data_IF_823334486334
#
_entry.id   IF_823334486334
#
_cell.length_a   1.000
_cell.length_b   1.000
_cell.length_c   1.000
_cell.angle_alpha   90.00
_cell.angle_beta   90.00
_cell.angle_gamma   90.00
#
_symmetry.space_group_name_H-M   'P 1'
#
loop_
_entity.id
_entity.type
_entity.pdbx_description
1 polymer ?
#
# COMPACT_ATOMS: atom_id res chain seq x y z
N UNK A 1 9.26 -38.12 -5.09
CA UNK A 1 10.10 -37.31 -4.78
C UNK A 1 9.31 -35.53 -5.64
N UNK A 2 8.26 -35.44 -5.12
CA UNK A 2 7.20 -34.84 -6.41
C UNK A 2 6.05 -33.19 -5.88
N UNK A 3 5.93 -33.53 -4.75
CA UNK A 3 4.84 -32.65 -4.24
C UNK A 3 5.55 -31.17 -4.14
N UNK A 4 6.76 -30.81 -3.01
CA UNK A 4 7.55 -29.67 -2.90
C UNK A 4 8.20 -29.18 -3.70
N UNK A 5 9.05 -29.92 -4.84
CA UNK A 5 9.12 -29.15 -5.57
C UNK A 5 8.09 -28.51 -6.45
N UNK A 6 7.11 -28.92 -6.91
CA UNK A 6 6.01 -28.61 -7.40
C UNK A 6 5.57 -27.29 -6.61
N UNK A 7 5.54 -27.17 -5.73
CA UNK A 7 4.88 -26.49 -5.09
C UNK A 7 6.06 -24.76 -4.66
N UNK A 8 7.17 -24.95 -5.04
CA UNK A 8 8.48 -24.22 -5.02
C UNK A 8 8.84 -23.36 -6.25
N UNK A 9 8.07 -24.05 -7.21
CA UNK A 9 8.05 -23.47 -8.84
C UNK A 9 6.85 -22.57 -8.57
N UNK A 10 5.96 -23.39 -8.32
CA UNK A 10 4.65 -22.08 -8.25
C UNK A 10 4.38 -21.26 -7.47
N UNK A 11 5.08 -21.47 -6.22
CA UNK A 11 5.52 -19.75 -5.30
C UNK A 11 6.14 -19.27 -5.85
N UNK A 12 7.44 -19.56 -6.55
CA UNK A 12 8.34 -18.48 -7.44
C UNK A 12 8.22 -18.10 -8.41
N UNK A 13 6.78 -18.59 -9.40
CA UNK A 13 6.28 -17.90 -10.70
C UNK A 13 5.34 -16.80 -10.04
N UNK A 14 4.64 -17.00 -9.28
CA UNK A 14 3.37 -16.47 -8.27
C UNK A 14 3.98 -15.44 -7.61
N UNK A 15 4.91 -15.50 -7.34
CA UNK A 15 5.96 -13.83 -6.23
C UNK A 15 6.35 -13.19 -7.22
N UNK A 16 7.15 -13.93 -8.96
CA UNK A 16 7.66 -13.19 -9.92
C UNK A 16 6.07 -12.55 -10.84
N UNK A 17 5.53 -13.15 -10.86
CA UNK A 17 3.93 -12.69 -11.74
C UNK A 17 2.72 -12.14 -11.34
N UNK A 18 2.87 -11.93 -9.59
CA UNK A 18 1.99 -11.63 -9.02
C UNK A 18 0.71 -12.01 -8.96
N UNK A 19 0.86 -13.38 -9.39
CA UNK A 19 -0.54 -14.21 -9.65
C UNK A 19 -1.44 -14.27 -11.28
N UNK A 20 -0.88 -13.12 -12.07
CA UNK A 20 -1.24 -13.41 -13.23
C UNK A 20 -1.36 -14.66 -13.67
N UNK A 21 -0.47 -15.29 -13.87
CA UNK A 21 -0.43 -17.20 -14.25
C UNK A 21 -1.27 -17.53 -13.97
N UNK A 22 -2.16 -17.06 -12.76
CA UNK A 22 -3.13 -18.06 -12.67
C UNK A 22 -4.74 -17.20 -13.18
N UNK A 23 -4.88 -16.12 -13.86
CA UNK A 23 -5.62 -15.84 -14.14
C UNK A 23 -5.93 -15.55 -15.75
N UNK A 24 -4.50 -16.21 -16.17
CA UNK A 24 -4.37 -16.74 -17.89
C UNK A 24 -4.74 -18.00 -18.15
N UNK A 25 -4.11 -19.38 -16.82
CA UNK A 25 -5.35 -20.20 -16.83
C UNK A 25 -6.26 -20.36 -16.86
N UNK A 26 -7.02 -19.56 -15.91
CA UNK A 26 -8.60 -19.22 -15.92
C UNK A 26 -9.20 -19.25 -17.71
N UNK A 27 -8.20 -17.78 -18.33
CA UNK A 27 -8.92 -17.69 -19.45
C UNK A 27 -8.57 -18.93 -20.59
N UNK A 28 -7.27 -20.02 -20.59
CA UNK A 28 -7.33 -20.24 -21.21
C UNK A 28 -7.90 -21.40 -21.18
N UNK A 29 -9.13 -21.63 -19.83
CA UNK A 29 -10.11 -23.07 -20.06
C UNK A 29 -11.36 -22.14 -20.63
N UNK A 30 -11.59 -21.27 -20.56
CA UNK A 30 -12.80 -20.24 -21.34
C UNK A 30 -12.38 -20.38 -23.06
N UNK A 31 -11.35 -20.27 -23.48
CA UNK A 31 -11.09 -20.16 -24.87
C UNK A 31 -12.22 -21.08 -25.82
N UNK A 32 -12.51 -20.22 -26.97
CA UNK A 32 -13.22 -21.20 -28.01
C UNK A 32 -11.99 -22.06 -28.50
N UNK A 33 -12.44 -23.11 -29.96
CA UNK A 33 -11.95 -23.96 -30.13
C UNK A 33 -10.92 -23.49 -31.15
N UNK A 34 -11.70 -22.21 -31.76
CA UNK A 34 -10.35 -21.84 -32.95
C UNK A 34 -9.66 -21.25 -32.45
N UNK A 35 -9.40 -20.05 -31.55
CA UNK A 35 -8.44 -19.60 -30.73
C UNK A 35 -7.31 -20.25 -29.85
N UNK A 36 -7.79 -21.39 -29.17
CA UNK A 36 -7.79 -22.70 -28.73
C UNK A 36 -6.33 -23.22 -29.28
N UNK A 37 -7.10 -23.84 -30.83
CA UNK A 37 -6.14 -24.27 -31.96
C UNK A 37 -4.73 -22.97 -32.32
N UNK A 38 -5.00 -21.84 -32.23
CA UNK A 38 -3.86 -20.36 -32.68
C UNK A 38 -2.78 -21.16 -30.86
N UNK A 39 -3.38 -20.86 -30.38
CA UNK A 39 -2.64 -20.60 -29.31
C UNK A 39 -1.41 -22.00 -29.06
N UNK A 40 -2.08 -23.07 -29.20
CA UNK A 40 -1.41 -24.27 -29.04
C UNK A 40 -0.30 -24.39 -30.85
N UNK A 41 -0.94 -23.85 -31.58
CA UNK A 41 0.07 -23.35 -32.85
C UNK A 41 1.38 -22.73 -32.41
N UNK A 42 0.98 -21.70 -32.19
CA UNK A 42 2.31 -20.55 -31.62
C UNK A 42 2.93 -21.16 -30.28
N UNK A 43 2.51 -22.06 -29.37
CA UNK A 43 2.97 -23.06 -28.41
C UNK A 43 3.71 -24.31 -28.84
N UNK A 44 3.61 -24.72 -29.69
CA UNK A 44 4.38 -25.60 -30.48
C UNK A 44 5.57 -24.74 -31.22
N UNK A 45 5.48 -23.99 -31.93
CA UNK A 45 6.56 -22.88 -32.17
C UNK A 45 7.91 -22.36 -31.48
N UNK A 46 7.08 -21.86 -29.92
CA UNK A 46 8.11 -21.61 -29.10
C UNK A 46 8.69 -22.98 -28.39
N UNK A 47 8.00 -23.86 -28.16
CA UNK A 47 8.49 -24.59 -26.99
C UNK A 47 8.67 -26.79 -27.58
N UNK A 48 8.33 -26.41 -28.96
CA UNK A 48 8.30 -28.02 -29.57
C UNK A 48 7.23 -28.90 -29.81
N UNK A 49 6.82 -29.75 -30.76
CA UNK A 49 5.76 -30.60 -31.27
C UNK A 49 5.72 -31.23 -29.65
N UNK A 50 6.65 -32.18 -28.80
CA UNK A 50 6.26 -32.80 -27.51
C UNK A 50 5.70 -31.89 -26.61
N UNK A 51 6.12 -30.98 -26.04
CA UNK A 51 5.14 -30.06 -25.38
C UNK A 51 4.18 -29.98 -25.37
N UNK A 52 3.50 -29.12 -27.08
CA UNK A 52 2.12 -29.10 -27.31
C UNK A 52 1.46 -30.39 -27.38
N UNK A 53 1.57 -31.80 -27.64
CA UNK A 53 1.01 -32.57 -27.64
C UNK A 53 0.85 -33.21 -26.11
N UNK A 54 1.63 -32.92 -25.46
CA UNK A 54 1.56 -33.14 -23.86
C UNK A 54 0.23 -32.36 -23.23
N UNK A 55 0.63 -31.19 -23.77
CA UNK A 55 -0.73 -30.01 -23.45
C UNK A 55 -1.83 -30.14 -23.87
N UNK A 56 -2.01 -30.60 -25.01
CA UNK A 56 -3.09 -30.67 -25.65
C UNK A 56 -3.78 -32.18 -24.86
N UNK A 57 -3.06 -33.05 -24.46
CA UNK A 57 -3.68 -34.73 -24.44
C UNK A 57 -4.44 -34.01 -22.85
N UNK A 58 -3.62 -33.30 -21.73
CA UNK A 58 -3.76 -32.70 -20.18
C UNK A 58 -4.88 -32.24 -20.48
N UNK A 59 -5.39 -31.19 -21.61
CA UNK A 59 -6.02 -30.31 -21.37
C UNK A 59 -7.34 -30.13 -21.27
N UNK A 60 -8.11 -31.39 -21.58
CA UNK A 60 -9.83 -31.63 -20.47
C UNK A 60 -9.47 -32.05 -19.37
N UNK A 61 -8.07 -32.79 -18.81
CA UNK A 61 -8.13 -33.07 -17.48
C UNK A 61 -8.03 -32.11 -16.94
N UNK A 62 -6.98 -30.91 -17.00
CA UNK A 62 -6.62 -29.61 -16.33
C UNK A 62 -8.36 -28.75 -16.14
N UNK A 63 -9.01 -28.55 -17.35
CA UNK A 63 -10.03 -27.84 -17.29
C UNK A 63 -11.22 -28.50 -16.57
N UNK A 64 -11.23 -29.59 -16.74
CA UNK A 64 -12.55 -30.67 -15.24
C UNK A 64 -11.72 -30.81 -13.65
N UNK A 65 -10.14 -29.99 -13.22
CA UNK A 65 -9.57 -30.23 -12.29
C UNK A 65 -9.38 -31.38 -11.78
N UNK A 66 -9.30 -32.69 -12.56
CA UNK A 66 -8.95 -33.97 -11.67
C UNK A 66 -7.57 -33.98 -12.25
N UNK A 67 -6.46 -33.16 -12.31
CA UNK A 67 -5.11 -32.36 -12.72
C UNK A 67 -4.59 -31.33 -12.45
N UNK A 68 -4.13 -30.97 -11.84
CA UNK A 68 -3.54 -29.46 -11.71
C UNK A 68 -2.49 -29.43 -12.94
N UNK A 69 -2.52 -28.50 -13.20
CA UNK A 69 -1.41 -27.99 -14.55
C UNK A 69 0.20 -27.37 -13.88
N UNK A 70 0.67 -27.71 -14.31
CA UNK A 70 2.14 -27.54 -13.80
C UNK A 70 2.62 -25.88 -13.82
N UNK A 71 3.15 -25.40 -13.28
CA UNK A 71 3.72 -23.81 -13.06
C UNK A 71 4.54 -23.79 -14.17
N UNK A 72 5.10 -24.45 -14.81
CA UNK A 72 6.27 -24.66 -16.14
C UNK A 72 5.33 -24.39 -17.51
N UNK A 73 3.86 -24.90 -16.98
CA UNK A 73 3.22 -25.01 -18.14
C UNK A 73 2.24 -24.07 -18.27
N UNK A 74 2.38 -23.24 -17.16
CA UNK A 74 1.44 -22.08 -16.95
C UNK A 74 2.53 -20.78 -16.83
N UNK A 75 3.42 -20.98 -16.70
CA UNK A 75 4.80 -19.90 -17.54
C UNK A 75 4.38 -19.30 -19.09
N UNK A 76 4.71 -20.76 -19.50
CA UNK A 76 4.75 -20.74 -20.76
C UNK A 76 3.42 -19.98 -21.36
N UNK A 77 2.18 -20.22 -20.91
CA UNK A 77 0.70 -20.16 -20.95
C UNK A 77 1.02 -17.95 -20.88
N UNK A 78 1.64 -18.15 -19.83
CA UNK A 78 1.66 -16.27 -19.64
C UNK A 78 2.22 -15.83 -20.53
N UNK A 79 3.21 -16.14 -20.92
CA UNK A 79 4.49 -15.75 -22.40
C UNK A 79 3.65 -15.62 -24.03
N UNK A 80 2.32 -16.73 -23.68
CA UNK A 80 1.56 -16.65 -25.71
C UNK A 80 0.54 -16.33 -25.09
N UNK A 81 -0.41 -16.47 -24.38
CA UNK A 81 -1.83 -16.01 -24.61
C UNK A 81 -2.17 -15.25 -24.37
N UNK A 82 -1.74 -14.14 -23.73
CA UNK A 82 -1.83 -12.26 -23.83
C UNK A 82 -2.16 -12.05 -25.57
N UNK A 83 -1.44 -12.72 -26.17
CA UNK A 83 -1.57 -12.10 -27.41
C UNK A 83 -2.65 -12.58 -28.56
N UNK A 84 -3.58 -13.46 -27.75
CA UNK A 84 -5.13 -13.37 -27.67
C UNK A 84 -5.98 -13.24 -27.45
N UNK A 85 -6.06 -12.35 -26.65
CA UNK A 85 -6.71 -11.75 -25.77
C UNK A 85 -7.61 -10.42 -25.75
N UNK A 86 -8.83 -10.00 -25.53
CA UNK A 86 -9.73 -8.88 -25.81
C UNK A 86 -8.36 -7.77 -24.84
N UNK A 87 -8.40 -6.48 -25.08
CA UNK A 87 -7.85 -5.47 -24.46
C UNK A 87 -8.20 -5.66 -23.03
N UNK A 88 -9.67 -5.23 -22.90
CA UNK A 88 -10.31 -5.90 -21.03
C UNK A 88 -9.24 -7.12 -20.50
N UNK A 89 -9.27 -8.00 -21.18
CA UNK A 89 -8.53 -9.15 -20.22
C UNK A 89 -6.95 -8.78 -19.96
N UNK A 90 -6.46 -8.05 -21.22
CA UNK A 90 -5.08 -7.58 -21.41
C UNK A 90 -4.95 -6.19 -19.77
N UNK A 91 -5.85 -5.54 -20.17
CA UNK A 91 -5.80 -4.52 -19.28
C UNK A 91 -6.28 -5.26 -17.49
N UNK A 92 -7.02 -6.24 -17.28
CA UNK A 92 -7.09 -7.16 -16.09
C UNK A 92 -5.68 -7.59 -15.48
N UNK A 93 -5.21 -7.98 -16.35
CA UNK A 93 -3.78 -8.27 -16.32
C UNK A 93 -2.50 -7.79 -15.62
N UNK A 94 -2.78 -6.89 -16.96
CA UNK A 94 -1.74 -5.31 -16.79
C UNK A 94 -1.92 -4.86 -14.76
N UNK A 95 -3.49 -4.68 -14.54
CA UNK A 95 -3.63 -3.99 -13.25
C UNK A 95 -3.38 -4.69 -12.41
N UNK A 96 -3.53 -6.23 -12.22
CA UNK A 96 -3.00 -6.98 -11.34
C UNK A 96 -1.77 -7.04 -10.98
N UNK A 97 -1.08 -7.21 -12.26
CA UNK A 97 0.67 -7.05 -12.52
C UNK A 97 1.03 -5.93 -11.69
N UNK A 98 0.60 -5.08 -11.99
CA UNK A 98 1.14 -3.07 -11.38
C UNK A 98 0.94 -3.50 -10.16
N UNK A 99 -0.42 -3.51 -9.38
CA UNK A 99 -0.71 -3.31 -8.21
C UNK A 99 0.01 -4.51 -7.04
N UNK A 100 0.34 -5.94 -7.68
CA UNK A 100 1.40 -6.86 -7.06
C UNK A 100 2.61 -6.62 -6.72
N UNK A 101 3.00 -5.31 -7.78
CA UNK A 101 4.69 -4.66 -7.67
C UNK A 101 4.55 -2.98 -6.92
N UNK A 102 3.63 -2.55 -6.36
CA UNK A 102 3.21 -1.60 -5.71
C UNK A 102 3.73 -2.01 -4.61
N UNK A 103 4.84 -0.85 -4.47
CA UNK A 103 5.21 -0.91 -2.55
C UNK A 103 4.36 -0.29 -1.68
N UNK A 104 3.69 -0.92 -0.72
CA UNK A 104 2.72 -0.38 0.22
C UNK A 104 3.47 0.71 1.20
N UNK A 105 3.56 2.03 0.88
CA UNK A 105 3.65 2.73 1.56
C UNK A 105 3.00 3.13 2.90
N UNK A 106 3.50 2.85 3.62
CA UNK A 106 2.73 3.44 4.78
C UNK A 106 3.13 4.88 5.03
N UNK A 107 2.48 6.04 5.53
CA UNK A 107 2.80 7.16 6.01
C UNK A 107 2.19 7.55 7.19
N UNK A 108 2.60 8.05 8.06
CA UNK A 108 1.67 8.50 9.63
C UNK A 108 2.24 9.93 9.41
N UNK A 109 1.23 10.53 9.68
CA UNK A 109 1.25 12.39 9.84
C UNK A 109 0.61 12.91 11.03
N UNK A 110 1.46 13.19 11.93
CA UNK A 110 0.20 13.51 13.36
C UNK A 110 0.58 15.54 13.33
N UNK A 111 -0.18 15.95 13.41
CA UNK A 111 -1.07 17.24 12.97
C UNK A 111 -1.23 18.02 14.10
N UNK A 112 -0.90 18.87 14.82
CA UNK A 112 -1.56 19.97 16.04
C UNK A 112 -2.66 20.64 15.78
N UNK A 113 -2.88 21.56 16.92
CA UNK A 113 -3.70 22.75 16.73
C UNK A 113 -3.67 24.28 15.62
N UNK A 114 -2.61 24.45 15.82
CA UNK A 114 -2.03 25.85 15.43
C UNK A 114 -1.38 25.78 13.85
N UNK A 115 -1.29 24.55 13.52
CA UNK A 115 -1.39 24.93 11.73
C UNK A 115 -0.82 23.23 11.32
N UNK A 116 -0.86 22.83 10.12
CA UNK A 116 -0.52 21.59 9.09
C UNK A 116 -1.30 21.00 8.63
N UNK A 117 -2.83 21.35 8.29
CA UNK A 117 -4.05 21.27 7.32
C UNK A 117 -3.07 21.03 5.91
N UNK A 118 -2.92 21.62 5.87
CA UNK A 118 -1.80 22.51 4.63
C UNK A 118 -1.01 20.98 4.14
N UNK A 119 0.07 21.35 4.83
CA UNK A 119 0.66 20.05 4.88
C UNK A 119 0.56 18.80 5.01
N UNK A 120 -0.55 18.50 5.31
CA UNK A 120 -1.14 17.53 5.43
C UNK A 120 -2.03 16.97 4.46
N UNK A 121 -2.32 18.26 4.03
CA UNK A 121 -2.92 18.15 2.16
C UNK A 121 -2.02 17.54 1.39
N UNK A 122 -0.99 18.37 1.44
CA UNK A 122 0.31 18.42 0.44
C UNK A 122 0.80 16.67 0.55
N UNK A 123 1.23 16.26 1.60
CA UNK A 123 1.00 14.98 2.13
C UNK A 123 0.16 14.10 1.36
N UNK A 124 -0.83 14.01 1.51
CA UNK A 124 -2.38 13.17 0.66
C UNK A 124 -1.61 13.26 -0.56
N UNK A 125 -1.63 14.80 -1.35
CA UNK A 125 -1.62 15.02 -2.91
C UNK A 125 -0.14 14.35 -2.87
N UNK A 126 0.76 14.13 -2.54
CA UNK A 126 2.26 14.05 -3.01
C UNK A 126 1.94 12.29 -3.04
N UNK A 127 1.44 11.73 -1.83
CA UNK A 127 0.74 10.53 -1.51
C UNK A 127 0.43 9.62 -2.85
N UNK A 128 -0.58 10.55 -3.08
CA UNK A 128 -1.83 9.82 -4.42
C UNK A 128 -1.00 9.97 -5.46
N UNK A 129 -0.05 11.23 -5.85
CA UNK A 129 0.29 11.25 -7.21
C UNK A 129 2.12 10.19 -7.09
N UNK A 130 2.26 9.54 -6.10
CA UNK A 130 3.47 9.05 -6.21
C UNK A 130 3.34 7.29 -7.12
N UNK A 131 2.02 7.15 -7.54
CA UNK A 131 1.66 5.96 -8.28
C UNK A 131 2.19 6.36 -9.92
N UNK A 132 3.02 7.48 -9.96
CA UNK A 132 3.68 7.96 -11.63
C UNK A 132 5.00 7.46 -10.83
N UNK A 133 5.55 7.14 -10.21
CA UNK A 133 7.19 6.22 -9.92
C UNK A 133 6.55 4.49 -9.66
N UNK A 134 5.56 4.00 -10.03
CA UNK A 134 5.57 2.80 -9.78
C UNK A 134 6.18 2.21 -11.25
N UNK A 135 7.38 1.54 -10.62
CA UNK A 135 8.04 0.84 -12.15
C UNK A 135 7.60 -0.86 -11.63
N UNK A 136 7.45 -1.30 -12.74
CA UNK A 136 7.40 -2.95 -12.71
C UNK A 136 8.84 -3.62 -13.34
N UNK A 137 9.50 -4.14 -12.24
CA UNK A 137 10.93 -4.85 -12.96
C UNK A 137 11.44 -5.18 -13.98
N UNK A 138 12.63 -4.42 -15.10
CA UNK A 138 12.45 -4.66 -16.44
C UNK A 138 12.73 -6.11 -16.49
N UNK A 139 13.54 -7.33 -15.28
CA UNK A 139 13.17 -8.59 -15.64
C UNK A 139 12.23 -9.33 -15.72
N UNK A 140 10.49 -8.48 -15.16
CA UNK A 140 9.59 -8.85 -15.53
C UNK A 140 9.36 -8.60 -16.78
N UNK A 141 9.70 -7.29 -17.81
CA UNK A 141 9.09 -6.36 -18.40
C UNK A 141 9.92 -7.44 -20.06
N UNK A 142 11.22 -7.85 -19.67
CA UNK A 142 11.80 -8.70 -20.42
C UNK A 142 11.27 -10.02 -20.84
N UNK A 143 10.46 -10.44 -19.74
CA UNK A 143 10.02 -11.76 -19.79
C UNK A 143 8.73 -12.16 -20.10
N UNK A 144 8.03 -11.09 -20.27
CA UNK A 144 6.95 -10.73 -20.59
C UNK A 144 6.72 -9.90 -22.05
N UNK A 145 7.34 -10.42 -22.92
CA UNK A 145 6.98 -9.46 -24.10
C UNK A 145 5.74 -8.80 -24.75
N UNK A 146 4.43 -9.36 -24.49
CA UNK A 146 3.44 -8.85 -24.65
C UNK A 146 3.13 -7.40 -24.01
N UNK A 147 3.48 -7.51 -23.07
CA UNK A 147 3.74 -5.85 -22.01
C UNK A 147 4.24 -4.61 -23.10
N UNK A 148 4.87 -5.14 -23.43
CA UNK A 148 5.72 -4.29 -24.98
C UNK A 148 4.88 -3.85 -25.86
N UNK A 149 3.68 -4.49 -25.95
CA UNK A 149 2.58 -4.28 -27.50
C UNK A 149 1.56 -3.16 -27.24
N UNK A 150 1.22 -2.57 -28.24
CA UNK A 150 0.05 -1.56 -28.35
C UNK A 150 -0.39 -1.49 -27.22
N UNK A 151 -1.22 -2.44 -27.34
CA UNK A 151 -2.78 -3.18 -26.50
C UNK A 151 -2.23 -2.70 -24.97
N UNK A 152 -0.81 -3.85 -25.10
CA UNK A 152 -0.88 -3.62 -23.36
C UNK A 152 0.22 -2.10 -22.80
N UNK A 153 0.71 -1.52 -24.07
CA UNK A 153 0.98 0.27 -23.43
C UNK A 153 0.09 0.57 -23.38
N UNK A 154 -1.07 0.87 -24.27
CA UNK A 154 -2.43 1.37 -23.88
C UNK A 154 -3.12 1.03 -22.52
N UNK A 155 -3.04 -0.38 -22.66
CA UNK A 155 -3.24 -0.63 -21.18
C UNK A 155 -3.02 -0.23 -20.12
N UNK A 156 -1.96 -0.13 -19.53
CA UNK A 156 -1.09 0.44 -18.57
C UNK A 156 -1.63 2.18 -18.70
N UNK A 157 -1.76 2.78 -19.86
CA UNK A 157 -1.74 4.19 -19.66
C UNK A 157 -3.20 4.67 -18.99
N UNK A 158 -4.36 4.12 -19.73
CA UNK A 158 -5.91 3.76 -19.21
C UNK A 158 -5.30 4.06 -17.46
N UNK A 159 -4.98 2.62 -17.15
CA UNK A 159 -4.55 2.06 -15.42
C UNK A 159 -3.97 3.66 -14.73
N UNK A 160 -2.90 3.98 -15.48
CA UNK A 160 -2.26 4.71 -14.51
C UNK A 160 -2.92 6.33 -14.53
N UNK A 161 -4.04 6.62 -15.62
CA UNK A 161 -5.20 7.70 -15.41
C UNK A 161 -6.01 7.77 -14.80
N UNK A 162 -7.13 6.32 -14.52
CA UNK A 162 -7.56 5.95 -13.44
C UNK A 162 -6.94 5.64 -12.14
N UNK A 163 -5.88 5.02 -11.52
CA UNK A 163 -5.26 5.49 -10.35
C UNK A 163 -4.97 7.57 -10.41
N UNK A 164 -4.87 7.58 -11.05
CA UNK A 164 -4.42 9.24 -10.79
C UNK A 164 -5.51 9.69 -10.36
N UNK A 165 -6.60 9.36 -11.13
CA UNK A 165 -8.11 10.09 -10.81
C UNK A 165 -8.45 9.56 -9.54
N UNK A 166 -8.23 8.36 -9.25
CA UNK A 166 -8.49 8.00 -8.15
C UNK A 166 -8.07 8.48 -6.96
N UNK A 167 -7.05 8.65 -7.17
CA UNK A 167 -6.05 9.64 -6.03
C UNK A 167 -6.83 11.21 -5.74
N UNK A 168 -7.05 11.79 -6.60
CA UNK A 168 -7.73 12.83 -6.73
C UNK A 168 -9.03 13.24 -6.13
N UNK A 169 -9.74 12.16 -6.51
CA UNK A 169 -11.26 12.41 -6.04
C UNK A 169 -11.00 11.52 -4.51
N UNK A 170 -10.38 11.09 -3.94
CA UNK A 170 -10.46 10.59 -2.41
C UNK A 170 -9.16 11.78 -1.76
N UNK A 171 -8.52 12.49 -2.63
CA UNK A 171 -7.92 13.63 -1.93
C UNK A 171 -9.06 14.77 -1.57
N UNK A 172 -9.59 15.39 -2.42
CA UNK A 172 -10.23 16.05 -2.53
C UNK A 172 -11.62 15.76 -1.79
N UNK A 173 -11.94 14.87 -1.85
CA UNK A 173 -13.01 14.00 -0.55
C UNK A 173 -12.34 14.60 0.75
N UNK A 174 -11.64 13.76 0.97
CA UNK A 174 -10.65 14.07 2.53
C UNK A 174 -10.25 15.49 2.47
N UNK A 175 -10.05 16.36 1.56
CA UNK A 175 -10.16 17.49 1.94
C UNK A 175 -11.35 18.35 3.14
N UNK A 176 -12.66 18.18 2.46
CA UNK A 176 -13.63 18.59 3.76
C UNK A 176 -13.51 18.00 4.68
N UNK A 177 -13.72 16.55 4.72
CA UNK A 177 -13.51 15.86 6.01
C UNK A 177 -12.35 16.34 7.30
N UNK A 178 -11.67 16.24 6.44
CA UNK A 178 -10.33 17.14 7.63
C UNK A 178 -10.30 18.00 7.85
N UNK A 179 -11.52 19.32 7.19
CA UNK A 179 -11.78 20.57 7.32
C UNK A 179 -12.36 20.69 8.63
N UNK A 180 -13.60 19.27 8.28
CA UNK A 180 -14.47 19.52 9.78
C UNK A 180 -13.51 18.99 10.81
N UNK A 181 -13.00 17.71 11.45
CA UNK A 181 -12.19 17.64 12.11
C UNK A 181 -11.25 18.07 12.85
N UNK A 182 -10.60 19.37 12.08
CA UNK A 182 -9.76 20.78 12.38
C UNK A 182 -10.84 21.43 13.25
N UNK A 183 -11.81 22.06 12.78
CA UNK A 183 -13.00 22.89 13.13
C UNK A 183 -13.43 22.22 14.50
N UNK A 184 -13.71 20.87 14.40
CA UNK A 184 -14.60 20.31 15.84
C UNK A 184 -13.37 20.36 16.95
N UNK A 185 -11.33 19.83 16.84
CA UNK A 185 -11.02 20.03 17.22
C UNK A 185 -10.77 21.80 17.89
N UNK A 186 -10.75 22.43 17.40
CA UNK A 186 -10.76 24.06 17.46
C UNK A 186 -11.74 24.61 18.46
N UNK A 187 -13.00 24.15 17.60
CA UNK A 187 -13.91 24.47 18.94
C UNK A 187 -13.93 24.07 20.25
N UNK A 188 -13.38 22.90 20.68
CA UNK A 188 -13.11 22.72 21.85
C UNK A 188 -12.02 22.22 23.19
N UNK A 189 -11.39 23.68 22.74
CA UNK A 189 -10.30 24.39 23.94
C UNK A 189 -9.92 23.31 24.94
N UNK A 190 -11.18 23.31 25.76
CA UNK A 190 -11.00 23.01 27.15
C UNK A 190 -11.01 21.48 27.43
N UNK A 191 -11.17 20.79 25.88
CA UNK A 191 -11.56 19.18 26.25
C UNK A 191 -10.51 18.79 25.20
N UNK A 192 -9.88 17.29 25.38
CA UNK A 192 -9.01 16.15 25.00
C UNK A 192 -9.73 16.11 23.29
N UNK A 193 -8.96 16.22 22.35
CA UNK A 193 -9.72 16.14 20.91
C UNK A 193 -8.69 15.11 20.01
N UNK A 194 -8.94 13.86 19.84
CA UNK A 194 -8.14 13.08 18.86
C UNK A 194 -9.50 12.95 17.52
N UNK A 195 -8.43 13.09 16.49
CA UNK A 195 -8.86 12.09 15.45
C UNK A 195 -8.39 11.53 14.53
N UNK A 196 -8.51 10.35 14.14
CA UNK A 196 -7.42 9.24 13.34
C UNK A 196 -8.38 9.24 12.31
N UNK A 197 -7.77 9.58 11.49
CA UNK A 197 -8.18 8.72 9.89
C UNK A 197 -7.29 8.06 9.30
N UNK A 198 -7.20 6.54 8.73
CA UNK A 198 -6.66 5.86 7.98
C UNK A 198 -7.39 6.02 6.62
N UNK A 199 -6.47 6.25 5.73
CA UNK A 199 -6.78 6.14 4.24
C UNK A 199 -6.52 5.39 3.33
N UNK A 200 -6.70 4.79 2.79
CA UNK A 200 -6.58 4.10 2.21
C UNK A 200 -6.21 4.37 -0.09
N UNK A 201 -5.24 4.98 -0.04
CA UNK A 201 -4.88 5.77 -1.53
C UNK A 201 -4.13 4.70 -2.22
N UNK A 202 -4.35 4.83 -3.91
CA UNK A 202 -3.33 4.05 -4.90
C UNK A 202 -1.86 3.80 -4.60
N UNK A 203 -1.59 4.58 -4.11
CA UNK A 203 -0.24 4.49 -3.99
C UNK A 203 0.39 4.46 -2.53
N UNK A 204 -0.22 4.38 -0.93
CA UNK A 204 -0.17 4.20 -0.11
C UNK A 204 -1.24 4.12 0.70
N UNK A 205 -1.06 3.99 1.91
CA UNK A 205 -1.71 3.82 3.30
C UNK A 205 -1.20 5.04 4.05
N UNK A 206 -2.05 6.28 4.29
CA UNK A 206 -2.17 7.48 5.17
C UNK A 206 -2.91 7.42 6.55
N UNK A 207 -2.06 7.45 7.78
CA UNK A 207 -2.76 7.37 8.52
C UNK A 207 -2.52 8.60 9.34
N UNK A 208 -3.67 9.59 9.59
CA UNK A 208 -3.36 10.76 10.01
C UNK A 208 -3.80 10.90 11.46
N UNK A 209 -3.30 11.77 12.49
CA UNK A 209 -3.46 11.66 13.94
C UNK A 209 -3.46 13.02 13.68
N UNK A 210 -4.82 13.81 14.66
CA UNK A 210 -5.11 14.77 14.86
C UNK A 210 -4.94 14.77 16.59
N UNK A 211 -4.38 15.29 17.23
CA UNK A 211 -4.17 15.66 18.74
C UNK A 211 -4.42 16.55 19.06
N UNK A 212 -5.18 17.10 20.35
CA UNK A 212 -5.37 18.30 20.92
C UNK A 212 -5.62 18.33 22.39
N UNK A 213 -4.91 18.56 23.37
CA UNK A 213 -4.74 18.41 24.37
C UNK A 213 -6.01 19.71 25.18
N UNK A 214 -6.85 19.54 26.14
CA UNK A 214 -7.40 20.56 26.66
C UNK A 214 -6.16 21.46 27.76
N UNK A 215 -6.38 22.95 27.36
CA UNK A 215 -5.92 23.97 28.32
C UNK A 215 -6.26 23.75 29.37
N UNK A 216 -5.22 23.30 30.36
CA UNK A 216 -5.66 23.95 31.75
C UNK A 216 -5.56 25.61 32.40
N UNK A 217 -6.69 26.29 32.10
CA UNK A 217 -6.59 27.58 32.38
C UNK A 217 -6.67 27.83 33.68
N UNK A 218 -5.03 27.70 34.50
CA UNK A 218 -5.10 28.45 35.70
C UNK A 218 -5.09 29.52 35.69
N UNK A 219 -6.30 30.24 36.63
CA UNK A 219 -6.66 31.34 37.12
C UNK A 219 -5.65 32.40 37.84
N UNK A 220 -4.70 32.44 37.38
CA UNK A 220 -3.96 33.53 38.30
C UNK A 220 -3.68 34.81 37.70
N UNK A 221 -4.52 35.67 38.58
CA UNK A 221 -4.51 37.27 38.50
C UNK A 221 -3.83 37.46 39.24
N UNK A 222 -2.39 37.87 38.49
CA UNK A 222 -1.31 39.15 38.88
C UNK A 222 -0.64 39.66 37.87
N UNK A 223 -0.72 40.75 37.78
CA UNK A 223 0.41 41.98 37.54
C UNK A 223 1.20 41.98 36.17
N UNK A 224 1.04 42.88 35.60
CA UNK A 224 1.80 43.11 34.12
C UNK A 224 3.62 43.39 35.17
N UNK A 225 4.43 42.82 34.01
CA UNK A 225 5.84 43.90 34.00
C UNK A 225 6.11 43.47 32.69
N UNK A 226 6.67 44.90 31.87
CA UNK A 226 7.36 45.06 31.13
C UNK A 226 9.02 44.51 31.01
N UNK A 227 9.50 43.76 30.06
CA UNK A 227 10.46 44.53 29.31
C UNK A 227 11.13 43.39 28.08
N UNK A 228 11.61 43.52 27.22
CA UNK A 228 12.79 43.77 26.27
C UNK A 228 12.90 42.34 25.18
N UNK A 229 12.96 42.13 24.08
CA UNK A 229 13.21 42.62 23.22
C UNK A 229 14.22 41.07 22.57
N UNK A 230 14.22 40.51 21.31
CA UNK A 230 15.17 40.17 20.23
C UNK A 230 14.70 38.74 20.15
N UNK A 231 14.19 38.38 18.90
CA UNK A 231 15.09 38.39 18.02
C UNK A 231 14.50 37.54 16.75
N UNK A 232 14.05 38.31 16.01
CA UNK A 232 13.40 37.57 14.63
C UNK A 232 14.84 36.62 13.99
N UNK A 233 14.63 35.22 12.99
CA UNK A 233 15.42 34.90 12.21
C UNK A 233 15.01 34.28 10.89
N UNK A 234 14.59 34.97 9.92
CA UNK A 234 14.35 34.61 8.54
C UNK A 234 14.89 33.52 8.12
N UNK A 235 14.05 32.77 7.73
CA UNK A 235 14.51 31.45 6.80
C UNK A 235 14.48 31.97 5.68
N UNK A 236 15.18 32.40 4.50
CA UNK A 236 15.15 32.34 3.30
C UNK A 236 15.15 31.34 2.24
N UNK A 237 14.24 31.14 1.44
CA UNK A 237 14.32 29.73 0.05
C UNK A 237 15.58 29.52 -0.40
N UNK A 238 16.20 28.53 -0.53
CA UNK A 238 17.37 28.43 -1.68
C UNK A 238 16.76 27.55 -2.49
N UNK A 239 16.66 28.14 -3.92
CA UNK A 239 16.96 27.73 -5.39
C UNK A 239 17.73 27.36 -5.33
N UNK A 240 18.03 26.27 -6.22
CA UNK A 240 18.73 25.49 -6.53
C UNK A 240 18.49 25.26 -8.49
N UNK A 241 19.34 26.32 -8.68
CA UNK A 241 18.89 26.64 -9.97
C UNK A 241 19.65 25.53 -10.94
N UNK A 242 18.51 25.48 -12.52
CA UNK A 242 18.46 24.03 -13.15
C UNK A 242 19.88 24.95 -14.44
N UNK A 243 20.79 24.11 -15.06
CA UNK A 243 20.51 23.93 -16.67
C UNK A 243 21.80 23.14 -17.40
N UNK A 244 21.49 22.43 -18.03
CA UNK A 244 21.07 22.28 -19.57
C UNK A 244 21.98 20.86 -19.81
N UNK A 245 21.02 20.04 -21.37
CA UNK A 245 21.55 19.57 -22.44
C UNK A 245 20.40 18.70 -22.87
N UNK A 246 19.98 18.31 -23.66
CA UNK A 246 18.62 18.43 -24.52
C UNK A 246 17.98 16.98 -24.75
N UNK A 247 16.91 17.08 -24.42
CA UNK A 247 15.78 17.03 -25.58
C UNK A 247 14.60 17.37 -25.55
N UNK A 248 13.93 17.86 -26.80
CA UNK A 248 12.74 18.46 -26.73
C UNK A 248 11.54 18.39 -26.09
N UNK A 249 11.18 19.69 -25.48
CA UNK A 249 10.21 19.52 -24.14
C UNK A 249 8.82 18.70 -24.72
N UNK A 250 8.30 17.86 -23.77
CA UNK A 250 7.16 17.11 -23.80
C UNK A 250 6.22 18.17 -23.13
N UNK A 251 5.20 18.79 -24.45
CA UNK A 251 4.41 20.37 -23.88
C UNK A 251 3.00 19.44 -23.02
N UNK A 252 2.70 18.37 -23.16
CA UNK A 252 1.22 17.88 -21.81
C UNK A 252 1.36 16.52 -21.46
N UNK A 253 0.70 16.27 -19.90
CA UNK A 253 0.93 14.97 -19.71
C UNK A 253 -0.52 14.53 -20.09
N UNK A 254 -1.22 14.81 -20.96
CA UNK A 254 -2.72 14.22 -21.59
C UNK A 254 -2.44 13.19 -23.03
N UNK A 255 -0.91 13.22 -22.99
CA UNK A 255 -0.49 12.44 -24.81
C UNK A 255 -0.49 11.26 -25.19
N UNK A 256 0.21 10.56 -23.86
CA UNK A 256 0.11 9.19 -23.32
C UNK A 256 -1.27 8.17 -23.68
N UNK A 257 -2.53 9.05 -23.45
CA UNK A 257 -3.58 8.24 -24.24
C UNK A 257 -3.56 8.18 -25.59
N UNK A 258 -3.56 9.84 -26.21
CA UNK A 258 -3.17 10.24 -27.69
C UNK A 258 -2.64 9.79 -28.56
N UNK A 259 -1.27 9.15 -28.45
CA UNK A 259 -0.05 8.49 -28.66
C UNK A 259 -0.43 6.94 -28.47
N UNK A 260 -1.56 6.07 -27.63
CA UNK A 260 -1.64 5.01 -27.61
C UNK A 260 -3.15 4.70 -28.65
N UNK A 261 -4.25 5.89 -28.69
CA UNK A 261 -4.98 6.01 -29.94
C UNK A 261 -4.64 6.07 -31.43
N UNK A 262 -3.07 6.48 -31.57
CA UNK A 262 -2.63 6.80 -32.85
C UNK A 262 -2.24 5.15 -33.24
N UNK A 263 -2.05 4.49 -32.44
CA UNK A 263 -0.90 3.09 -32.88
C UNK A 263 -2.15 1.63 -32.96
N UNK A 264 -3.16 1.95 -32.29
CA UNK A 264 -4.10 0.88 -32.20
C UNK A 264 -4.89 0.72 -33.44
N UNK A 265 -5.62 -0.33 -33.50
CA UNK A 265 -5.94 -0.77 -34.93
C UNK A 265 -7.83 -0.56 -34.89
N UNK A 266 -8.42 0.55 -35.42
CA UNK A 266 -10.23 0.59 -34.81
C UNK A 266 -10.62 -0.19 -34.29
N UNK A 267 -10.58 -1.62 -34.27
CA UNK A 267 -11.20 -2.70 -33.23
C UNK A 267 -11.42 -2.59 -32.10
N UNK A 268 -9.76 -2.47 -31.31
CA UNK A 268 -9.05 -2.20 -30.47
C UNK A 268 -9.64 -0.99 -29.80
N UNK A 269 -9.68 0.01 -30.80
CA UNK A 269 -10.11 1.87 -29.85
C UNK A 269 -11.18 1.49 -29.28
N UNK A 270 -12.19 0.73 -29.77
CA UNK A 270 -13.61 0.46 -29.65
C UNK A 270 -13.70 -0.18 -28.38
N UNK A 271 -13.12 -1.33 -27.94
CA UNK A 271 -12.86 -1.88 -26.86
C UNK A 271 -12.14 -1.14 -25.68
N UNK A 272 -11.20 -0.61 -26.07
CA UNK A 272 -10.20 0.18 -24.81
C UNK A 272 -11.24 1.57 -24.75
N UNK A 273 -12.20 1.66 -25.21
CA UNK A 273 -13.13 3.23 -25.31
C UNK A 273 -14.71 2.52 -24.47
N UNK A 274 -15.03 1.28 -24.83
CA UNK A 274 -15.85 0.46 -23.64
C UNK A 274 -15.26 0.49 -22.22
N UNK A 275 -14.13 0.25 -22.84
CA UNK A 275 -13.47 0.25 -21.14
C UNK A 275 -12.95 1.02 -19.88
N UNK A 276 -12.33 2.61 -20.78
CA UNK A 276 -12.54 3.85 -20.53
C UNK A 276 -13.60 4.61 -19.93
N UNK A 277 -14.68 4.06 -20.26
CA UNK A 277 -16.38 4.27 -20.19
C UNK A 277 -16.81 4.16 -18.73
N UNK A 278 -16.49 2.55 -18.62
CA UNK A 278 -16.51 1.86 -17.50
C UNK A 278 -16.18 2.77 -17.07
N UNK A 279 -14.61 2.61 -16.08
CA UNK A 279 -13.64 3.59 -15.28
C UNK A 279 -13.98 4.47 -15.41
N UNK A 280 -14.65 5.68 -16.43
CA UNK A 280 -15.14 6.57 -15.66
C UNK A 280 -16.41 6.58 -15.14
N UNK A 281 -17.07 5.67 -15.16
CA UNK A 281 -18.59 5.60 -14.71
C UNK A 281 -18.20 5.22 -13.21
N UNK A 282 -17.19 4.20 -13.13
CA UNK A 282 -16.75 3.81 -11.61
C UNK A 282 -16.11 5.06 -10.99
N UNK A 283 -15.15 5.61 -11.44
CA UNK A 283 -15.04 6.88 -10.61
C UNK A 283 -15.97 7.94 -10.39
N UNK A 284 -16.93 8.25 -11.33
CA UNK A 284 -18.24 8.79 -10.70
C UNK A 284 -18.81 8.29 -9.49
N UNK A 285 -19.35 6.86 -9.45
CA UNK A 285 -19.86 6.23 -8.38
C UNK A 285 -19.08 6.43 -6.93
N UNK A 286 -17.43 6.24 -7.44
CA UNK A 286 -16.52 6.65 -6.04
C UNK A 286 -16.85 7.95 -5.50
N UNK A 287 -16.83 8.94 -6.60
CA UNK A 287 -17.35 10.12 -6.02
C UNK A 287 -18.32 10.86 -5.02
N UNK A 288 -19.42 10.21 -5.70
CA UNK A 288 -20.83 9.94 -5.30
C UNK A 288 -20.93 9.23 -3.55
N UNK A 289 -20.29 8.50 -3.46
CA UNK A 289 -19.67 7.46 -2.44
C UNK A 289 -18.94 8.09 -1.25
N UNK A 290 -18.23 8.69 -1.81
CA UNK A 290 -17.04 10.10 -0.96
C UNK A 290 -17.81 11.34 -0.48
N UNK A 291 -18.98 12.18 -1.43
CA UNK A 291 -19.89 12.44 -1.10
C UNK A 291 -20.92 11.92 0.12
N UNK A 292 -21.32 10.72 -0.03
CA UNK A 292 -22.25 10.17 1.18
C UNK A 292 -22.16 10.37 2.22
N UNK A 293 -19.91 9.71 2.29
CA UNK A 293 -19.34 9.55 3.49
C UNK A 293 -19.22 10.57 4.12
N UNK A 294 -19.24 11.60 3.55
CA UNK A 294 -18.44 13.20 4.32
C UNK A 294 -20.29 13.48 5.20
N UNK A 295 -21.13 13.28 4.42
CA UNK A 295 -22.61 13.86 4.96
C UNK A 295 -22.57 12.49 6.34
N UNK A 296 -22.37 11.12 6.17
CA UNK A 296 -22.50 10.49 7.24
C UNK A 296 -21.60 11.02 8.19
N UNK A 297 -20.21 11.18 7.78
CA UNK A 297 -19.28 11.60 8.86
C UNK A 297 -19.66 12.68 9.85
N UNK A 298 -20.20 13.60 8.93
CA UNK A 298 -20.93 15.13 9.18
C UNK A 298 -21.75 15.04 10.09
N UNK A 299 -22.85 14.13 9.86
CA UNK A 299 -24.03 13.91 11.21
C UNK A 299 -23.36 12.80 12.54
N UNK A 300 -22.16 12.15 12.39
CA UNK A 300 -22.19 11.40 13.48
C UNK A 300 -20.98 12.45 14.30
N UNK A 301 -20.44 13.25 13.42
CA UNK A 301 -19.58 14.20 14.16
C UNK A 301 -20.16 15.17 15.38
N UNK A 302 -21.34 15.38 14.46
CA UNK A 302 -22.16 16.50 14.92
C UNK A 302 -22.99 15.73 16.11
N UNK A 303 -23.54 14.81 16.40
CA UNK A 303 -23.99 13.73 17.23
C UNK A 303 -23.22 13.71 18.54
N UNK A 304 -22.08 13.21 18.36
CA UNK A 304 -20.95 13.37 19.07
C UNK A 304 -20.78 14.80 19.82
N UNK A 305 -20.76 15.37 18.93
CA UNK A 305 -21.03 16.95 19.57
C UNK A 305 -21.69 17.59 20.31
N UNK A 306 -23.12 16.83 19.91
CA UNK A 306 -23.86 16.81 20.51
C UNK A 306 -24.32 16.41 22.40
N UNK A 307 -23.65 15.19 22.11
CA UNK A 307 -24.12 14.21 23.43
C UNK A 307 -23.06 15.18 24.40
N UNK A 308 -21.47 15.46 23.68
CA UNK A 308 -20.33 15.96 24.73
C UNK A 308 -21.18 17.42 25.18
N UNK A 309 -21.60 18.19 24.69
CA UNK A 309 -21.79 19.11 25.00
C UNK A 309 -23.08 19.25 26.27
N UNK A 310 -24.31 18.59 26.22
CA UNK A 310 -25.18 17.89 26.91
C UNK A 310 -24.41 17.35 28.37
N UNK A 311 -23.24 17.19 28.71
CA UNK A 311 -22.72 16.14 29.28
C UNK A 311 -21.45 17.52 30.52
N UNK A 312 -20.96 18.05 29.29
CA UNK A 312 -19.48 18.79 29.73
C UNK A 312 -20.14 19.99 30.43
N UNK A 313 -21.38 20.05 30.98
CA UNK A 313 -21.52 21.51 32.25
C UNK A 313 -21.28 20.74 33.76
N UNK A 314 -20.82 19.55 33.73
CA UNK A 314 -20.82 19.01 35.08
C UNK A 314 -19.19 18.97 34.98
N UNK A 315 -18.26 19.77 36.12
CA UNK A 315 -17.51 19.34 36.06
C UNK A 315 -16.60 18.37 37.07
N UNK A 316 -17.38 17.53 37.40
CA UNK A 316 -17.48 16.34 38.40
C UNK A 316 -17.70 15.09 37.52
N UNK A 317 -17.97 15.33 36.44
CA UNK A 317 -18.19 14.40 35.10
C UNK A 317 -17.06 13.92 34.72
N UNK A 318 -15.87 12.98 34.93
CA UNK A 318 -15.54 12.46 33.92
C UNK A 318 -16.33 11.71 32.40
N UNK A 319 -15.69 12.11 31.18
CA UNK A 319 -16.32 11.78 30.13
C UNK A 319 -15.27 11.13 28.99
N UNK A 320 -15.82 10.61 28.70
CA UNK A 320 -15.20 9.73 27.35
C UNK A 320 -16.19 9.62 26.01
N UNK A 321 -16.14 10.13 25.12
CA UNK A 321 -17.29 9.90 23.78
C UNK A 321 -15.99 9.65 22.23
N UNK A 322 -16.65 8.53 21.91
CA UNK A 322 -16.39 7.87 20.59
C UNK A 322 -17.33 7.90 19.43
N UNK A 323 -16.93 8.09 18.45
CA UNK A 323 -17.43 7.60 17.13
C UNK A 323 -16.53 7.30 16.22
N UNK A 324 -16.77 5.93 15.74
CA UNK A 324 -16.16 5.43 14.68
C UNK A 324 -16.98 5.12 12.98
N UNK A 325 -16.18 5.70 12.09
CA UNK A 325 -17.01 5.45 10.77
C UNK A 325 -16.15 4.57 9.70
N UNK A 326 -16.13 3.20 9.24
CA UNK A 326 -16.09 2.65 7.96
C UNK A 326 -16.17 3.12 7.25
N UNK A 327 -15.55 3.63 6.52
CA UNK A 327 -16.18 4.18 4.70
C UNK A 327 -15.28 3.28 3.75
N UNK A 328 -15.52 3.42 2.19
CA UNK A 328 -14.73 2.70 0.75
C UNK A 328 -13.20 3.08 1.52
N UNK A 329 -13.11 4.57 1.23
CA UNK A 329 -12.12 5.16 1.25
C UNK A 329 -10.71 5.06 2.79
N UNK A 330 -11.48 4.16 4.00
CA UNK A 330 -11.00 3.85 4.94
C UNK A 330 -11.45 4.10 6.60
N UNK A 331 -11.07 4.38 7.25
CA UNK A 331 -11.67 4.50 8.57
C UNK A 331 -11.30 6.06 9.54
N UNK A 332 -12.38 6.52 9.79
CA UNK A 332 -12.64 7.50 10.86
C UNK A 332 -12.89 7.67 12.08
N UNK A 333 -12.07 8.23 13.12
CA UNK A 333 -12.26 7.63 14.47
C UNK A 333 -12.16 9.06 14.95
N UNK A 334 -13.17 9.50 15.58
CA UNK A 334 -13.03 10.86 16.43
C UNK A 334 -13.38 10.30 18.19
N UNK A 335 -12.73 10.94 19.11
CA UNK A 335 -12.54 11.01 20.42
C UNK A 335 -12.49 12.02 20.84
N UNK A 336 -13.81 12.20 22.08
CA UNK A 336 -13.62 13.44 22.58
C UNK A 336 -13.48 13.11 24.55
N UNK A 337 -12.74 13.59 25.14
CA UNK A 337 -12.56 13.37 26.48
C UNK A 337 -12.34 14.76 27.57
N UNK A 338 -13.22 14.78 28.49
CA UNK A 338 -12.59 15.87 29.49
C UNK A 338 -11.65 15.58 30.47
N UNK A 339 -10.38 14.55 30.04
CA UNK A 339 -9.37 14.87 30.58
C UNK A 339 -8.52 14.27 29.52
N UNK A 340 -7.30 14.06 29.37
CA UNK A 340 -6.23 13.56 28.44
C UNK A 340 -7.05 11.75 28.89
N UNK A 341 -7.16 11.04 28.28
CA UNK A 341 -6.67 9.69 28.57
C UNK A 341 -5.93 8.98 28.90
N UNK A 342 -5.63 8.00 29.85
CA UNK A 342 -4.61 7.26 29.70
C UNK A 342 -4.27 6.80 28.33
N UNK A 343 -3.05 6.56 28.47
CA UNK A 343 -2.26 5.56 26.89
C UNK A 343 -2.86 4.38 26.58
N UNK A 344 -3.79 4.35 25.61
CA UNK A 344 -4.67 3.06 25.34
C UNK A 344 -3.78 2.04 25.53
N UNK A 345 -4.36 0.77 25.80
CA UNK A 345 -3.58 -0.31 26.35
C UNK A 345 -2.86 -0.55 24.58
N UNK A 346 -1.37 -1.21 24.05
CA UNK A 346 -0.76 -1.22 23.15
C UNK A 346 -2.15 -1.92 22.37
N UNK A 347 -2.31 -1.68 21.11
CA UNK A 347 -3.22 -2.19 20.08
C UNK A 347 -3.26 -3.72 20.31
N UNK A 348 -3.98 -4.37 20.27
CA UNK A 348 -3.68 -6.19 20.66
C UNK A 348 -3.18 -6.30 19.37
N UNK A 349 -1.77 -6.47 19.81
CA UNK A 349 -0.50 -7.02 18.88
C UNK A 349 -1.21 -8.14 17.78
N UNK A 350 -1.97 -7.68 16.62
CA UNK A 350 -1.37 -8.09 15.61
C UNK A 350 -0.19 -8.51 15.83
N UNK A 351 -0.10 -10.01 15.63
CA UNK A 351 1.39 -10.90 16.02
C UNK A 351 2.24 -10.29 14.99
N UNK A 352 2.32 -9.63 14.80
CA UNK A 352 3.41 -8.88 13.25
C UNK A 352 4.64 -9.13 14.11
N UNK A 353 5.05 -10.47 13.83
CA UNK A 353 6.35 -10.65 12.85
C UNK A 353 8.08 -9.50 12.68
N UNK A 354 7.85 -8.76 13.91
CA UNK A 354 9.02 -7.99 14.18
C UNK A 354 9.79 -8.59 14.84
N UNK A 355 11.65 -8.72 14.28
CA UNK A 355 12.41 -8.97 15.51
C UNK A 355 12.94 -7.77 16.09
N UNK A 356 12.67 -7.96 17.26
CA UNK A 356 12.96 -6.13 17.95
C UNK A 356 14.46 -6.05 18.27
N UNK A 357 15.24 -6.69 19.25
CA UNK A 357 16.62 -6.78 19.29
C UNK A 357 17.15 -6.67 17.76
N UNK A 358 17.06 -7.04 16.80
CA UNK A 358 17.85 -6.74 15.33
C UNK A 358 17.60 -5.72 14.61
N UNK A 359 16.18 -5.09 14.68
CA UNK A 359 15.81 -4.26 13.81
C UNK A 359 16.57 -2.80 15.25
N UNK A 360 16.82 -3.12 16.23
CA UNK A 360 17.13 -1.67 17.39
C UNK A 360 18.65 -1.84 17.22
N UNK A 361 19.43 -2.93 16.56
CA UNK A 361 20.73 -2.64 16.66
C UNK A 361 20.87 -2.44 15.20
N UNK A 362 20.19 -2.63 14.13
CA UNK A 362 20.42 -2.11 12.55
C UNK A 362 19.58 -0.83 12.32
N UNK A 363 18.87 -0.36 12.77
CA UNK A 363 18.48 0.58 12.46
C UNK A 363 16.90 0.56 10.97
N UNK A 364 17.18 -0.36 10.50
CA UNK A 364 15.78 -0.58 9.33
C UNK A 364 15.80 -1.78 9.42
N UNK A 365 14.13 -1.55 9.31
CA UNK A 365 13.63 -2.97 9.07
C UNK A 365 13.77 -4.65 7.98
N UNK A 366 14.32 -3.74 7.00
CA UNK A 366 15.03 -4.11 5.38
C UNK A 366 16.29 -4.61 5.26
N UNK A 367 17.44 -3.96 6.71
CA UNK A 367 18.32 -4.74 6.70
C UNK A 367 18.53 -6.12 6.03
N UNK A 368 19.62 -6.73 5.42
CA UNK A 368 19.68 -8.04 5.39
C UNK A 368 19.27 -9.19 6.15
N UNK A 369 20.01 -8.63 6.93
CA UNK A 369 20.63 -9.29 8.39
C UNK A 369 19.19 -8.93 9.33
N UNK A 370 18.57 -8.54 9.01
CA UNK A 370 17.25 -8.84 9.43
C UNK A 370 16.25 -9.70 8.69
N UNK A 371 16.36 -9.52 7.58
CA UNK A 371 15.82 -10.57 6.98
C UNK A 371 16.02 -11.97 6.46
N UNK A 372 17.33 -12.16 6.51
CA UNK A 372 17.51 -13.48 7.19
C UNK A 372 17.25 -14.82 8.75
N UNK A 373 17.56 -13.67 10.09
CA UNK A 373 16.98 -13.58 11.19
C UNK A 373 15.45 -14.20 11.29
N UNK A 374 14.47 -13.26 10.44
CA UNK A 374 13.05 -13.35 10.39
C UNK A 374 12.89 -14.68 9.69
N UNK A 375 13.82 -14.81 8.64
CA UNK A 375 13.74 -16.32 7.74
C UNK A 375 13.57 -17.32 8.96
N UNK A 376 15.03 -17.44 9.89
CA UNK A 376 15.43 -18.47 10.67
C UNK A 376 14.30 -18.95 11.26
N UNK A 377 13.66 -17.38 12.35
CA UNK A 377 12.45 -17.52 12.84
C UNK A 377 11.66 -18.45 12.49
N UNK A 378 10.87 -18.09 11.24
CA UNK A 378 9.77 -18.49 10.54
C UNK A 378 10.03 -20.04 10.12
N UNK A 379 11.22 -20.34 9.40
CA UNK A 379 11.29 -21.84 9.00
C UNK A 379 12.08 -22.98 9.54
N UNK A 380 12.60 -22.61 10.86
CA UNK A 380 13.02 -23.42 11.54
C UNK A 380 13.06 -23.10 13.24
N UNK A 381 12.74 -22.35 13.42
CA UNK A 381 11.97 -22.18 15.13
C UNK A 381 10.47 -22.36 14.75
N UNK A 382 9.87 -21.23 14.19
CA UNK A 382 8.56 -21.83 14.25
C UNK A 382 8.02 -23.32 13.73
N UNK A 383 8.72 -24.79 13.25
CA UNK A 383 8.84 -25.43 12.45
C UNK A 383 8.79 -26.77 13.79
N UNK A 384 9.05 -26.10 15.36
CA UNK A 384 9.20 -27.28 16.06
C UNK A 384 8.76 -26.71 17.56
N UNK A 385 8.42 -27.44 18.14
CA UNK A 385 7.66 -27.33 19.51
C UNK A 385 8.68 -26.18 20.31
N UNK A 386 9.40 -26.77 20.70
CA UNK A 386 11.13 -26.16 21.53
C UNK A 386 11.04 -24.58 20.49
N UNK A 387 11.43 -24.50 19.36
CA UNK A 387 11.49 -23.07 18.92
C UNK A 387 10.52 -22.31 19.12
N UNK A 388 8.84 -22.75 18.75
CA UNK A 388 7.80 -21.96 19.23
C UNK A 388 7.96 -21.11 20.74
N UNK A 389 8.24 -21.98 21.38
CA UNK A 389 8.67 -21.15 23.09
C UNK A 389 10.02 -20.57 23.48
N UNK A 390 10.81 -21.04 22.38
CA UNK A 390 11.72 -19.83 22.40
C UNK A 390 11.50 -18.16 21.74
N UNK A 391 11.18 -18.75 20.85
CA UNK A 391 10.37 -17.51 20.04
C UNK A 391 9.22 -16.77 20.90
N UNK A 392 8.50 -17.41 21.87
CA UNK A 392 7.48 -16.79 23.03
C UNK A 392 7.93 -16.15 23.63
N UNK A 393 9.42 -16.76 24.49
CA UNK A 393 10.19 -16.15 25.43
C UNK A 393 11.00 -14.82 24.91
N UNK A 394 11.81 -15.19 23.46
CA UNK A 394 12.34 -13.80 22.91
C UNK A 394 10.77 -12.43 22.54
N UNK A 395 10.05 -13.05 22.08
CA UNK A 395 8.87 -12.08 22.17
C UNK A 395 8.31 -11.33 23.77
N UNK A 396 8.68 -12.08 24.88
CA UNK A 396 8.01 -11.96 26.33
C UNK A 396 9.43 -10.88 26.46
N UNK A 397 10.84 -10.96 26.30
CA UNK A 397 11.87 -10.49 26.99
C UNK A 397 12.57 -8.96 25.78
N UNK A 398 12.45 -9.62 24.52
CA UNK A 398 12.86 -8.74 23.26
C UNK A 398 12.40 -7.20 23.32
N UNK A 399 11.65 -6.70 23.81
CA UNK A 399 10.88 -5.43 24.06
C UNK A 399 11.93 -4.91 25.22
N UNK A 400 11.96 -5.26 26.34
CA UNK A 400 13.32 -4.92 26.88
C UNK A 400 14.63 -4.47 26.59
N UNK A 401 14.77 -5.65 25.86
CA UNK A 401 16.34 -5.69 25.50
C UNK A 401 16.66 -5.14 24.79
N UNK A 402 15.82 -4.87 23.66
CA UNK A 402 15.74 -3.82 22.60
C UNK A 402 15.90 -2.17 22.93
N UNK A 403 15.19 -2.09 24.07
CA UNK A 403 15.12 -0.65 24.59
C UNK A 403 16.13 -0.40 25.29
N UNK A 404 17.18 -1.83 26.10
CA UNK A 404 18.28 -1.30 26.46
C UNK A 404 19.42 -0.70 25.53
N UNK A 405 19.57 -1.84 24.64
CA UNK A 405 19.99 -1.55 23.08
C UNK A 405 19.76 -0.22 22.88
N UNK A 406 18.89 0.19 22.69
CA UNK A 406 19.12 1.86 21.82
C UNK A 406 19.34 2.94 22.65
N UNK A 407 19.05 2.55 24.53
CA UNK A 407 19.17 3.71 25.25
C UNK A 407 21.08 3.75 24.98
N UNK A 408 21.52 2.98 24.75
CA UNK A 408 23.07 2.25 24.96
C UNK A 408 23.84 2.01 23.85
N UNK A 409 24.59 2.98 22.79
CA UNK A 409 25.03 2.60 21.71
C UNK A 409 26.28 1.84 21.56
N UNK A 410 26.94 1.56 22.59
CA UNK A 410 28.60 0.41 23.29
C UNK A 410 27.78 -1.13 22.85
N UNK A 411 26.61 -0.54 23.39
CA UNK A 411 26.35 -2.75 22.75
C UNK A 411 25.54 -2.73 21.42
N UNK A 412 25.36 -2.31 20.68
CA UNK A 412 25.02 -2.28 19.56
C UNK A 412 26.14 -3.15 18.74
N UNK A 413 27.40 -2.23 19.12
CA UNK A 413 28.09 -3.16 17.58
C UNK A 413 28.62 -4.32 18.46
N UNK A 414 28.49 -4.83 19.69
CA UNK A 414 28.74 -6.15 19.39
C UNK A 414 27.91 -7.35 19.07
N UNK A 415 26.39 -7.06 19.33
CA UNK A 415 25.28 -7.05 18.96
C UNK A 415 25.39 -7.37 17.51
N UNK A 416 25.46 -6.39 16.90
CA UNK A 416 25.72 -6.32 15.29
C UNK A 416 26.69 -7.77 14.54
N UNK A 417 28.06 -7.61 15.54
CA UNK A 417 28.91 -8.53 14.95
C UNK A 417 28.55 -10.25 15.47
N UNK A 418 27.89 -10.23 16.36
CA UNK A 418 27.40 -11.69 16.61
C UNK A 418 26.09 -11.99 15.70
N UNK A 419 24.80 -11.26 15.45
CA UNK A 419 24.11 -10.94 14.39
C UNK A 419 24.25 -11.61 12.91
N UNK A 420 25.18 -10.65 12.82
CA UNK A 420 25.99 -10.91 11.66
C UNK A 420 26.64 -11.78 11.17
N UNK A 421 27.21 -13.14 12.34
CA UNK A 421 28.16 -13.99 12.01
C UNK A 421 27.06 -14.99 11.79
N UNK A 422 25.95 -14.76 12.86
CA UNK A 422 25.09 -15.67 12.73
C UNK A 422 23.79 -15.80 11.60
N UNK A 423 23.92 -14.68 11.04
CA UNK A 423 23.54 -14.83 9.46
C UNK A 423 24.09 -15.00 8.59
N UNK A 424 24.92 -14.70 8.72
CA UNK A 424 26.37 -15.09 7.32
C UNK A 424 26.82 -16.86 7.49
N UNK A 425 26.59 -17.44 9.02
CA UNK A 425 26.69 -19.08 9.11
C UNK A 425 25.24 -19.15 8.50
N UNK A 426 24.21 -18.96 8.76
CA UNK A 426 23.02 -19.88 8.54
C UNK A 426 22.52 -19.18 6.66
N UNK A 427 22.90 -18.42 6.75
CA UNK A 427 22.84 -18.22 4.98
C UNK A 427 24.04 -18.85 4.24
N UNK A 428 25.40 -19.70 4.61
CA UNK A 428 25.75 -20.38 3.96
C UNK A 428 25.15 -21.65 3.56
N UNK A 429 24.45 -22.37 4.87
CA UNK A 429 24.02 -23.94 4.98
C UNK A 429 22.74 -23.37 4.11
N UNK A 430 21.78 -22.14 4.00
CA UNK A 430 20.40 -22.25 3.17
C UNK A 430 20.69 -21.05 2.18
N UNK A 431 21.24 -21.54 0.99
CA UNK A 431 21.45 -20.27 -0.05
C UNK A 431 19.81 -19.47 -0.24
N UNK A 432 19.83 -18.29 -0.30
CA UNK A 432 18.61 -17.40 -0.52
C UNK A 432 18.14 -17.58 -1.79
#
# INVERSE_FOLDING_TARGET
MWPDHRRLIDNRISAKFKGIEGDVRALFFGLDALTLRYVFNVYEKCYGKGRRKYAEREYGRWKAGSVQMSGEVSERLLKILPWFLSFEHKYQLVAKLWRGYRRPTRLRVEVSRQGGLEACLATLVGAAQAVEHQVVPSAVMDSLAWLADEDALAARALLHQVLLREGEITTDTLRAELRLLFDLAASHPEQFVRAERVVELPSATVEIVLTQHAVTQYRSRAMSHTNGNAESRDLVPTEASRRNLPAAPIQNAGDLLNEAFRRLPPDRIDEMIAKAGEEAMRLQIMQKEGEIEKAVIEGKVGTLVDAVRRVAGDPNVKMTAETQHKGTNGTTTVTIASATPPPPPPPPQARREFCFVATACYGNYDHPTVFVLRRFRDRTLMATPSGRRLVDVYYRWGPALAGIIDREPSFKAPTRLLLGFFAAAYSRFWPI
#
